data_IF_622928900754
#
_entry.id   IF_622928900754
#
_cell.length_a   1.000
_cell.length_b   1.000
_cell.length_c   1.000
_cell.angle_alpha   90.00
_cell.angle_beta   90.00
_cell.angle_gamma   90.00
#
_symmetry.space_group_name_H-M   'P 1'
#
loop_
_entity.id
_entity.type
_entity.pdbx_description
1 polymer ?
#
# COMPACT_ATOMS: atom_id res chain seq x y z
N UNK A 1 23.73 -32.90 6.10
CA UNK A 1 23.17 -32.02 7.26
C UNK A 1 22.22 -31.54 6.03
N UNK A 2 20.59 -31.97 5.84
CA UNK A 2 19.96 -31.60 4.97
C UNK A 2 18.34 -31.34 5.00
N UNK A 3 18.27 -31.83 6.75
CA UNK A 3 16.82 -31.75 7.21
C UNK A 3 16.63 -30.36 8.25
N UNK A 4 17.36 -29.28 8.19
CA UNK A 4 17.08 -28.24 9.01
C UNK A 4 16.22 -27.40 7.66
N UNK A 5 16.78 -27.82 6.41
CA UNK A 5 16.47 -26.32 5.47
C UNK A 5 15.60 -27.17 5.00
N UNK A 6 14.67 -27.93 4.84
CA UNK A 6 13.48 -28.51 4.75
C UNK A 6 12.14 -28.09 5.67
N UNK A 7 12.61 -28.26 6.99
CA UNK A 7 11.57 -27.46 7.81
C UNK A 7 11.37 -26.29 8.15
N UNK A 8 12.71 -25.18 8.02
CA UNK A 8 12.71 -24.25 7.67
C UNK A 8 11.75 -23.55 6.64
N UNK A 9 12.13 -24.30 5.36
CA UNK A 9 11.09 -24.14 4.38
C UNK A 9 9.46 -24.36 4.56
N UNK A 10 9.04 -25.17 5.25
CA UNK A 10 7.82 -25.36 5.29
C UNK A 10 7.19 -24.50 6.33
N UNK A 11 7.97 -24.10 7.30
CA UNK A 11 8.00 -22.95 8.28
C UNK A 11 7.71 -21.91 7.93
N UNK A 12 8.76 -21.21 6.64
CA UNK A 12 8.82 -20.34 6.19
C UNK A 12 7.07 -20.34 5.02
N UNK A 13 6.75 -21.17 4.46
CA UNK A 13 5.83 -21.46 3.58
C UNK A 13 4.92 -21.52 3.98
N UNK A 14 4.76 -22.09 5.08
CA UNK A 14 3.25 -21.24 6.19
C UNK A 14 2.56 -19.70 6.77
N UNK A 15 4.23 -19.48 7.45
CA UNK A 15 4.17 -17.89 7.59
C UNK A 15 4.55 -16.86 5.91
N UNK A 16 4.57 -17.48 5.24
CA UNK A 16 4.78 -16.97 3.86
C UNK A 16 3.38 -16.78 3.17
N UNK A 17 3.03 -18.46 2.81
CA UNK A 17 1.20 -18.10 2.97
C UNK A 17 0.43 -17.04 3.47
N UNK A 18 0.39 -17.02 4.97
CA UNK A 18 -0.44 -15.83 5.71
C UNK A 18 -0.28 -14.66 5.31
N UNK A 19 1.67 -14.40 5.31
CA UNK A 19 1.70 -13.10 5.06
C UNK A 19 0.98 -12.68 3.42
N UNK A 20 1.72 -13.31 2.45
CA UNK A 20 0.98 -13.42 1.07
C UNK A 20 -0.51 -13.07 1.07
N UNK A 21 -1.36 -13.74 1.88
CA UNK A 21 -2.84 -13.61 2.15
C UNK A 21 -3.18 -12.15 2.62
N UNK A 22 -2.32 -11.74 4.11
CA UNK A 22 -2.48 -10.48 4.48
C UNK A 22 -2.52 -9.48 3.73
N UNK A 23 -1.38 -9.38 2.62
CA UNK A 23 -1.10 -8.51 2.12
C UNK A 23 -2.09 -8.18 0.81
N UNK A 24 -2.43 -9.10 0.16
CA UNK A 24 -3.37 -9.62 -0.76
C UNK A 24 -4.99 -9.26 0.03
N UNK A 25 -5.20 -8.79 1.18
CA UNK A 25 -6.84 -8.48 2.31
C UNK A 25 -6.08 -7.17 2.57
N UNK A 26 -5.22 -6.61 2.79
CA UNK A 26 -4.53 -4.69 2.21
C UNK A 26 -4.95 -4.23 1.06
N UNK A 27 -4.33 -5.07 0.18
CA UNK A 27 -4.88 -4.06 -0.88
C UNK A 27 -6.01 -4.51 -1.50
N UNK A 28 -7.15 -5.67 -1.09
CA UNK A 28 -8.64 -5.47 -1.50
C UNK A 28 -9.40 -4.03 -0.72
N UNK A 29 -8.74 -4.01 0.45
CA UNK A 29 -9.31 -3.05 1.10
C UNK A 29 -8.76 -2.01 0.75
N UNK A 30 -7.87 -1.76 0.56
CA UNK A 30 -6.87 -0.44 -0.16
C UNK A 30 -8.03 -0.05 -1.33
N UNK A 31 -8.04 -1.18 -1.86
CA UNK A 31 -8.68 -0.38 -3.67
C UNK A 31 -10.18 -0.14 -3.15
N UNK A 32 -10.89 -1.08 -2.22
CA UNK A 32 -12.16 -0.84 -1.84
C UNK A 32 -12.35 0.71 -0.79
N UNK A 33 -11.57 1.33 -0.85
CA UNK A 33 -11.24 2.32 0.17
C UNK A 33 -11.28 3.48 -0.96
N UNK A 34 -10.16 3.07 -1.72
CA UNK A 34 -9.95 4.55 -2.84
C UNK A 34 -11.12 4.24 -3.87
N UNK A 35 -11.75 3.52 -4.14
CA UNK A 35 -13.30 3.36 -5.11
C UNK A 35 -14.37 3.91 -4.31
N UNK A 36 -14.26 4.03 -3.41
CA UNK A 36 -15.65 4.50 -2.07
C UNK A 36 -15.13 6.26 -2.14
N UNK A 37 -13.87 6.45 -1.89
CA UNK A 37 -13.73 7.80 -1.07
C UNK A 37 -13.73 8.69 -2.90
N UNK A 38 -12.98 8.37 -3.94
CA UNK A 38 -12.75 8.88 -5.27
C UNK A 38 -14.11 8.68 -6.31
N UNK A 39 -15.17 7.75 -5.68
CA UNK A 39 -16.14 7.19 -6.49
C UNK A 39 -15.87 7.38 -7.71
N UNK A 40 -14.99 5.81 -8.06
CA UNK A 40 -14.23 5.90 -9.65
C UNK A 40 -14.58 4.06 -9.44
N UNK A 41 -14.29 3.55 -10.64
CA UNK A 41 -13.81 1.73 -10.41
C UNK A 41 -12.59 2.03 -11.13
N UNK A 42 -11.74 1.18 -10.22
CA UNK A 42 -10.34 1.23 -10.51
C UNK A 42 -9.91 0.33 -12.03
N UNK A 43 -10.81 -0.79 -12.00
CA UNK A 43 -10.61 -1.25 -13.55
C UNK A 43 -11.06 -0.41 -14.83
N UNK A 44 -11.26 0.87 -14.65
CA UNK A 44 -11.34 1.99 -15.76
C UNK A 44 -10.23 2.50 -16.05
N UNK A 45 -8.55 2.08 -15.33
CA UNK A 45 -7.66 2.65 -15.01
C UNK A 45 -6.41 1.51 -14.92
N UNK A 46 -6.38 0.65 -15.71
CA UNK A 46 -5.40 -0.86 -15.47
C UNK A 46 -4.03 -0.71 -15.43
N UNK A 47 -3.38 0.30 -15.67
CA UNK A 47 -2.08 0.64 -16.00
C UNK A 47 -1.61 1.18 -14.47
N UNK A 48 -2.95 2.19 -14.20
CA UNK A 48 -2.75 3.05 -12.54
C UNK A 48 -2.95 2.02 -11.33
N UNK A 49 -3.75 0.94 -11.42
CA UNK A 49 -4.43 0.18 -10.75
C UNK A 49 -3.36 -0.91 -10.28
N UNK A 50 -2.66 -0.86 -11.81
CA UNK A 50 -1.24 -2.14 -11.59
C UNK A 50 -0.30 -1.48 -10.69
N UNK A 51 0.13 -0.38 -10.41
CA UNK A 51 1.12 0.43 -10.31
C UNK A 51 0.71 0.85 -8.87
N UNK A 52 -0.11 0.78 -8.64
CA UNK A 52 -0.65 1.45 -6.76
C UNK A 52 -0.45 0.05 -6.03
N UNK A 53 -0.96 -1.34 -7.07
CA UNK A 53 -0.98 -2.33 -6.12
C UNK A 53 0.52 -2.70 -5.85
N UNK A 54 1.61 -2.60 -7.25
CA UNK A 54 3.18 -2.88 -6.69
C UNK A 54 3.07 -1.95 -5.98
N UNK A 55 3.53 -0.71 -5.76
CA UNK A 55 3.99 0.23 -4.66
C UNK A 55 3.02 -0.33 -3.61
N UNK A 56 2.01 -0.31 -3.20
CA UNK A 56 1.69 -0.62 -1.90
C UNK A 56 2.19 -2.43 -0.75
N UNK A 57 2.37 -3.26 -2.47
CA UNK A 57 3.00 -4.43 -1.82
C UNK A 57 3.92 -4.23 -1.12
N UNK A 58 4.95 -3.34 -1.95
CA UNK A 58 6.57 -3.33 -1.56
C UNK A 58 6.19 -2.38 -0.12
N UNK A 59 5.51 -1.22 -0.46
CA UNK A 59 5.78 -0.23 1.40
C UNK A 59 4.98 -1.05 2.33
N UNK A 60 4.19 -2.01 2.25
CA UNK A 60 3.82 -2.87 3.25
C UNK A 60 4.95 -4.03 3.78
N UNK A 61 5.59 -4.64 2.35
CA UNK A 61 6.88 -5.02 2.84
C UNK A 61 7.99 -4.65 3.88
N UNK A 62 8.26 -3.33 2.90
CA UNK A 62 9.39 -2.29 4.20
C UNK A 62 9.01 -2.17 5.50
N UNK A 63 7.65 -1.51 5.42
CA UNK A 63 6.88 -1.08 6.96
C UNK A 63 7.08 -2.38 7.84
N UNK A 64 6.91 -4.02 7.34
CA UNK A 64 7.36 -4.68 8.05
C UNK A 64 8.44 -5.27 8.16
N UNK A 65 9.66 -4.95 7.40
CA UNK A 65 10.70 -4.90 7.31
C UNK A 65 11.05 -3.86 8.53
N UNK A 66 10.92 -2.82 9.32
CA UNK A 66 11.28 -1.45 9.53
C UNK A 66 12.10 -0.50 8.48
N UNK A 67 11.56 -0.64 7.71
CA UNK A 67 12.49 0.30 6.67
C UNK A 67 11.23 1.69 6.20
N UNK A 68 12.23 2.81 6.85
CA UNK A 68 11.10 4.01 6.75
C UNK A 68 11.97 4.95 5.53
N UNK A 69 10.90 5.26 5.06
CA UNK A 69 11.17 6.07 3.58
C UNK A 69 11.23 7.66 4.00
N UNK A 70 12.47 7.97 3.55
CA UNK A 70 12.54 9.84 3.71
C UNK A 70 11.26 10.55 3.10
N UNK A 71 10.73 11.39 4.04
CA UNK A 71 9.88 11.93 3.25
C UNK A 71 10.44 13.25 2.68
N UNK A 72 10.93 13.28 1.09
CA UNK A 72 11.25 14.16 0.77
C UNK A 72 10.72 15.27 -0.21
N UNK A 73 9.25 15.01 -0.09
CA UNK A 73 8.34 16.05 -0.63
C UNK A 73 6.97 16.29 -0.45
N UNK A 74 6.61 16.37 0.73
CA UNK A 74 5.78 15.39 1.76
C UNK A 74 5.07 16.98 1.72
N UNK A 75 5.73 18.31 1.80
CA UNK A 75 5.00 19.42 2.09
C UNK A 75 4.49 20.01 0.71
N UNK A 76 5.31 19.43 -0.40
CA UNK A 76 5.20 19.47 -1.96
C UNK A 76 3.80 18.98 -2.37
N UNK A 77 3.63 17.26 -1.50
CA UNK A 77 2.47 16.78 -2.00
C UNK A 77 1.13 17.50 -1.29
N UNK A 78 1.44 17.62 -0.12
CA UNK A 78 0.33 17.76 0.83
C UNK A 78 -0.65 18.97 -0.15
N UNK A 79 0.54 20.22 0.00
CA UNK A 79 -0.25 21.73 -0.40
C UNK A 79 -1.08 21.77 -1.41
N UNK A 80 -0.19 21.12 -2.64
CA UNK A 80 -1.19 20.49 -4.33
C UNK A 80 -1.90 19.39 -4.11
N UNK A 81 -1.61 18.52 -3.15
CA UNK A 81 -2.86 17.20 -3.89
C UNK A 81 -3.70 16.82 -2.57
N UNK A 82 -3.97 18.01 -1.93
CA UNK A 82 -5.07 17.91 -0.31
C UNK A 82 -5.85 16.49 -0.16
N UNK A 83 -6.76 16.34 -1.14
CA UNK A 83 -7.48 15.44 -0.89
C UNK A 83 -7.33 14.11 -1.36
N UNK A 84 -6.25 13.87 -2.41
CA UNK A 84 -5.71 12.44 -2.78
C UNK A 84 -4.42 12.58 -1.23
N UNK A 85 -3.97 13.41 -0.33
CA UNK A 85 -3.55 13.01 0.69
C UNK A 85 -3.99 12.76 2.00
N UNK A 86 -5.12 13.07 1.95
CA UNK A 86 -6.49 12.94 2.71
C UNK A 86 -6.68 11.39 2.93
N UNK A 87 -6.92 11.09 1.52
CA UNK A 87 -7.24 9.22 1.20
C UNK A 87 -6.10 8.90 1.50
N UNK A 88 -4.44 9.00 1.22
CA UNK A 88 -3.69 8.19 1.30
C UNK A 88 -3.39 7.80 2.94
N UNK A 89 -3.34 8.73 3.87
CA UNK A 89 -3.82 9.16 5.21
C UNK A 89 -4.54 7.78 6.32
N UNK A 90 -6.17 8.23 5.11
CA UNK A 90 -7.41 6.91 5.71
C UNK A 90 -6.75 5.61 5.25
N UNK A 91 -5.69 5.52 4.18
CA UNK A 91 -5.46 4.25 4.07
C UNK A 91 -4.17 3.63 5.02
N UNK A 92 -3.40 4.35 5.24
CA UNK A 92 -2.06 4.32 6.01
C UNK A 92 -3.00 3.80 7.60
N UNK A 93 -3.72 4.49 8.20
CA UNK A 93 -4.95 4.90 9.47
C UNK A 93 -5.32 3.32 9.51
N UNK A 94 -5.91 3.45 8.42
CA UNK A 94 -6.92 1.26 8.06
C UNK A 94 -5.77 0.39 8.17
N UNK A 95 -4.72 0.46 7.84
CA UNK A 95 -3.73 -0.14 7.27
C UNK A 95 -3.09 -0.76 9.11
N UNK A 96 -2.61 0.65 10.05
CA UNK A 96 -2.28 0.53 10.92
C UNK A 96 -3.18 -0.22 12.15
N UNK A 97 -4.30 0.63 11.83
CA UNK A 97 -5.64 0.22 13.13
C UNK A 97 -6.23 -1.08 12.47
N UNK A 98 -5.70 -2.00 11.57
CA UNK A 98 -6.73 -3.49 11.65
C UNK A 98 -5.19 -4.33 11.75
N UNK A 99 -3.92 -4.01 11.28
CA UNK A 99 -2.63 -4.64 10.81
C UNK A 99 -1.87 -4.38 12.11
N UNK A 100 -1.88 -3.51 12.42
CA UNK A 100 -0.57 -3.23 13.54
C UNK A 100 0.63 -2.41 12.10
N UNK A 101 0.60 -2.17 11.05
CA UNK A 101 1.42 -2.06 10.47
C UNK A 101 1.34 0.01 9.80
N UNK A 102 2.88 0.05 10.76
CA UNK A 102 2.57 1.54 10.47
C UNK A 102 3.13 1.92 8.83
N UNK A 103 2.67 2.72 8.52
CA UNK A 103 2.91 3.59 6.81
C UNK A 103 2.83 4.60 7.37
N UNK A 104 4.37 5.11 7.29
CA UNK A 104 4.90 6.23 7.62
C UNK A 104 4.98 7.06 6.90
N UNK A 105 4.95 9.09 6.92
CA UNK A 105 4.01 9.90 6.02
C UNK A 105 4.98 9.99 4.93
N UNK A 106 6.44 9.41 4.43
CA UNK A 106 7.05 8.84 3.34
C UNK A 106 5.86 8.39 2.16
N UNK A 107 5.85 7.17 2.97
CA UNK A 107 5.01 5.85 1.80
C UNK A 107 3.31 6.81 1.98
N UNK A 108 2.81 7.71 2.83
CA UNK A 108 1.46 8.16 3.04
C UNK A 108 1.91 9.49 1.17
N UNK A 109 2.81 10.08 1.29
CA UNK A 109 3.13 11.23 0.11
C UNK A 109 3.15 10.48 -1.34
N UNK A 110 4.14 8.81 -1.17
CA UNK A 110 4.39 8.40 -2.42
C UNK A 110 2.59 7.90 -3.17
N UNK A 111 1.98 7.16 -1.97
CA UNK A 111 0.59 6.90 -2.28
C UNK A 111 -0.30 8.10 -2.89
N UNK A 112 -0.23 8.92 -2.43
CA UNK A 112 -0.94 10.09 -2.76
C UNK A 112 -0.19 10.62 -4.41
N UNK A 113 0.86 10.63 -4.48
CA UNK A 113 0.97 10.22 -6.18
C UNK A 113 0.24 9.43 -7.00
N UNK A 114 0.16 8.33 -6.38
CA UNK A 114 -0.27 7.05 -7.13
C UNK A 114 -1.81 7.76 -7.51
N UNK A 115 -2.42 8.23 -6.03
CA UNK A 115 -4.37 8.62 -6.12
C UNK A 115 -3.89 9.53 -7.35
N UNK A 116 -3.23 10.77 -6.55
CA UNK A 116 -3.24 11.75 -7.78
C UNK A 116 -3.39 11.51 -9.42
N UNK A 117 -2.24 10.47 -9.83
CA UNK A 117 -2.21 9.95 -11.33
C UNK A 117 -3.51 9.69 -11.55
N UNK A 118 -4.46 8.34 -10.79
CA UNK A 118 -5.76 8.55 -11.30
C UNK A 118 -6.92 9.39 -11.60
N UNK A 119 -6.97 10.71 -10.66
CA UNK A 119 -7.48 11.46 -10.69
C UNK A 119 -6.94 12.47 -11.85
N UNK A 120 -5.75 12.63 -12.41
CA UNK A 120 -5.33 12.86 -13.48
C UNK A 120 -6.15 12.39 -14.87
N UNK A 121 -6.17 11.07 -14.85
CA UNK A 121 -6.42 9.93 -15.75
C UNK A 121 -8.32 10.08 -16.03
N UNK A 122 -8.86 10.83 -15.52
CA UNK A 122 -9.54 11.04 -15.19
C UNK A 122 -10.44 12.05 -15.98
N UNK A 123 -11.25 11.60 -17.43
CA UNK A 123 -11.65 12.17 -18.28
C UNK A 123 -12.61 12.88 -18.11
#
# INVERSE_FOLDING_TARGET
>A
IGFICMHIHAALQGESASLSTMIAQILTETIAIIEREMQINLNDYEVAKQRLITHLKFAIKRSLDGVEINNLIGDLVHDKYRKSYQIACMIGDHIENTYGISIGEGERCYLTIHLQNIVMYRK
#
